data_IF_545631876455
#
_entry.id   IF_545631876455
#
_cell.length_a   1.000
_cell.length_b   1.000
_cell.length_c   1.000
_cell.angle_alpha   90.00
_cell.angle_beta   90.00
_cell.angle_gamma   90.00
#
_symmetry.space_group_name_H-M   'P 1'
#
loop_
_entity.id
_entity.type
_entity.pdbx_description
1 polymer ?
#
# COMPACT_ATOMS: atom_id res chain seq x y z
N UNK A 1 12.41 2.11 15.57
CA UNK A 1 11.34 1.32 13.98
C UNK A 1 13.18 1.51 13.46
N UNK A 2 13.83 0.31 13.06
CA UNK A 2 15.03 0.18 12.17
C UNK A 2 14.46 0.69 10.47
N UNK A 3 15.76 1.14 9.63
CA UNK A 3 15.18 0.87 8.39
C UNK A 3 14.20 -0.37 7.35
N UNK A 4 15.11 -1.47 7.97
CA UNK A 4 14.69 -2.33 7.50
C UNK A 4 12.89 -2.59 7.68
N UNK A 5 12.64 -2.59 9.22
CA UNK A 5 11.33 -2.91 9.76
C UNK A 5 10.37 -1.69 8.71
N UNK A 6 10.71 -0.34 8.23
CA UNK A 6 10.15 0.54 7.53
C UNK A 6 9.85 0.30 6.09
N UNK A 7 11.32 -0.41 5.41
CA UNK A 7 10.65 -0.92 3.83
C UNK A 7 10.30 -2.12 3.68
N UNK A 8 10.03 -3.04 5.22
CA UNK A 8 8.81 -3.73 4.90
C UNK A 8 7.73 -3.70 5.02
N UNK A 9 7.14 -2.37 5.19
CA UNK A 9 5.71 -2.10 4.99
C UNK A 9 5.35 -1.42 3.48
N UNK A 10 7.00 -1.45 2.40
CA UNK A 10 6.43 -1.22 1.22
C UNK A 10 5.48 -1.57 0.53
N UNK A 11 5.03 -3.21 1.06
CA UNK A 11 4.06 -3.96 0.05
C UNK A 11 2.69 -2.93 0.04
N UNK A 12 2.27 -2.46 1.71
CA UNK A 12 1.15 -1.73 1.80
C UNK A 12 0.67 -0.89 0.75
N UNK A 13 1.66 0.08 0.08
CA UNK A 13 1.27 1.14 -1.07
C UNK A 13 0.23 0.45 -2.08
N UNK A 14 0.57 -0.78 -2.47
CA UNK A 14 -0.21 -1.49 -3.53
C UNK A 14 -1.39 -2.05 -2.87
N UNK A 15 -0.95 -2.29 -1.46
CA UNK A 15 -2.20 -3.27 -0.89
C UNK A 15 -3.26 -2.59 -0.66
N UNK A 16 -3.21 -0.90 0.10
CA UNK A 16 -4.42 -0.07 0.53
C UNK A 16 -4.85 0.26 -0.86
N UNK A 17 -4.84 0.95 -1.97
CA UNK A 17 -5.66 1.29 -2.56
C UNK A 17 -6.15 -0.39 -3.56
N UNK A 18 -5.59 -1.11 -4.14
CA UNK A 18 -5.96 -2.54 -4.42
C UNK A 18 -7.47 -2.83 -2.84
N UNK A 19 -7.32 -2.72 -1.87
CA UNK A 19 -8.34 -3.22 -0.62
C UNK A 19 -9.41 -2.14 -0.72
N UNK A 20 -9.10 -1.01 -1.03
CA UNK A 20 -10.25 0.00 -1.31
C UNK A 20 -10.89 -0.11 -2.44
N UNK A 21 -10.32 -0.29 -3.86
CA UNK A 21 -10.69 -0.82 -5.15
C UNK A 21 -11.65 -2.05 -4.79
N UNK A 22 -10.97 -3.28 -4.34
CA UNK A 22 -12.06 -4.19 -4.01
C UNK A 22 -13.25 -3.78 -3.30
N UNK A 23 -12.89 -3.47 -1.79
CA UNK A 23 -14.44 -2.55 -1.32
C UNK A 23 -15.15 -2.06 -1.76
N UNK A 24 -14.78 -1.04 -2.60
CA UNK A 24 -15.55 -0.37 -3.84
C UNK A 24 -16.63 -1.36 -4.83
N UNK A 25 -15.84 -2.42 -5.47
CA UNK A 25 -16.14 -3.19 -6.45
C UNK A 25 -17.28 -3.95 -5.43
N UNK A 26 -17.39 -4.75 -4.41
CA UNK A 26 -18.44 -5.49 -3.54
C UNK A 26 -19.45 -4.73 -2.95
N UNK A 27 -19.06 -3.99 -2.14
CA UNK A 27 -19.80 -3.02 -1.89
C UNK A 27 -20.39 -1.45 -2.31
N UNK A 28 -19.62 -1.40 -3.13
CA UNK A 28 -20.00 0.19 -3.58
C UNK A 28 -21.44 0.86 -3.97
N UNK A 29 -22.45 0.13 -4.51
CA UNK A 29 -23.67 -0.45 -5.06
C UNK A 29 -24.26 -0.62 -3.81
N UNK A 30 -24.20 -0.75 -2.42
CA UNK A 30 -24.22 -0.49 -1.07
C UNK A 30 -24.95 0.55 -0.48
N UNK A 31 -23.54 1.18 -0.74
CA UNK A 31 -23.12 2.57 -0.26
C UNK A 31 -23.53 3.83 -1.32
N UNK A 32 -23.40 4.91 -0.16
CA UNK A 32 -23.24 6.27 -0.87
C UNK A 32 -22.51 6.84 -2.00
N UNK A 33 -22.55 7.35 -2.88
CA UNK A 33 -21.21 7.54 -3.94
C UNK A 33 -19.95 8.78 -2.72
N UNK A 34 -20.83 9.28 -1.59
CA UNK A 34 -20.02 10.13 -0.58
C UNK A 34 -19.02 9.10 0.09
N UNK A 35 -19.79 8.12 0.41
CA UNK A 35 -19.14 6.82 1.48
C UNK A 35 -17.97 5.93 0.15
N UNK A 36 -18.39 5.96 -0.65
CA UNK A 36 -17.62 5.12 -1.72
C UNK A 36 -16.33 6.14 -2.14
N UNK A 37 -16.41 7.39 -2.15
CA UNK A 37 -15.02 8.50 -2.17
C UNK A 37 -14.39 8.42 -0.87
N UNK A 38 -15.62 8.27 -0.11
CA UNK A 38 -14.41 8.70 1.40
C UNK A 38 -13.33 7.02 1.57
N UNK A 39 -13.96 6.01 1.44
CA UNK A 39 -13.03 4.93 1.20
C UNK A 39 -11.95 4.60 0.29
N UNK A 40 -12.37 4.70 -1.10
CA UNK A 40 -11.24 5.59 -2.47
C UNK A 40 -10.39 6.09 -1.63
N UNK A 41 -10.71 7.51 -0.93
CA UNK A 41 -9.49 8.66 -0.45
C UNK A 41 -8.77 7.85 0.59
N UNK A 42 -9.48 7.20 1.41
CA UNK A 42 -8.64 6.85 2.68
C UNK A 42 -7.74 6.01 2.28
N UNK A 43 -8.11 4.63 1.05
CA UNK A 43 -6.92 4.05 0.77
C UNK A 43 -5.76 4.44 0.26
N UNK A 44 -5.92 5.31 -0.46
CA UNK A 44 -4.63 5.94 -1.16
C UNK A 44 -4.21 6.91 -0.23
N UNK A 45 -4.99 7.71 0.94
CA UNK A 45 -4.57 8.45 1.94
C UNK A 45 -3.65 7.79 2.59
N UNK A 46 -3.46 6.43 3.06
CA UNK A 46 -3.60 5.23 3.59
C UNK A 46 -1.72 5.03 2.82
N UNK A 47 -2.03 4.80 1.62
CA UNK A 47 -0.87 4.10 0.91
C UNK A 47 0.51 5.48 0.64
N UNK A 48 -0.31 6.76 0.77
CA UNK A 48 0.51 8.06 0.81
C UNK A 48 1.64 7.87 2.33
N UNK A 49 0.91 7.47 3.48
CA UNK A 49 1.66 7.98 5.03
C UNK A 49 2.45 6.37 4.47
N UNK A 50 2.26 5.26 4.49
CA UNK A 50 3.20 4.11 3.99
C UNK A 50 4.56 4.75 3.34
N UNK A 51 4.15 5.69 1.71
CA UNK A 51 5.46 6.75 0.62
C UNK A 51 6.05 7.67 2.06
N UNK A 52 5.62 8.64 2.75
CA UNK A 52 6.51 8.99 3.17
C UNK A 52 7.30 8.35 4.79
N UNK A 53 6.58 6.92 5.37
CA UNK A 53 7.39 5.92 5.72
C UNK A 53 8.69 5.30 4.91
N UNK A 54 8.28 5.29 3.64
CA UNK A 54 9.75 4.80 3.39
C UNK A 54 10.59 6.29 2.82
N UNK A 55 9.73 7.04 2.80
CA UNK A 55 11.13 8.23 2.45
C UNK A 55 11.86 8.21 3.73
N UNK A 56 11.33 8.56 5.01
CA UNK A 56 11.94 8.03 6.40
C UNK A 56 12.93 7.67 6.56
N UNK A 57 12.46 6.32 5.91
CA UNK A 57 13.68 4.70 5.90
C UNK A 57 14.79 4.89 4.88
N UNK A 58 14.64 5.59 3.90
CA UNK A 58 15.58 6.07 3.15
C UNK A 58 16.42 7.26 3.47
N UNK A 59 15.89 8.06 4.23
CA UNK A 59 16.72 8.96 5.02
C UNK A 59 17.48 8.18 6.32
N UNK A 60 17.17 7.04 6.77
CA UNK A 60 17.86 6.06 7.41
C UNK A 60 19.36 5.23 6.96
N UNK A 61 18.61 4.43 5.63
CA UNK A 61 19.63 4.07 4.89
C UNK A 61 19.30 3.98 3.49
N UNK A 62 20.64 5.16 3.12
CA UNK A 62 20.18 5.36 1.46
C UNK A 62 20.54 4.63 0.38
N UNK A 63 20.54 3.49 1.05
CA UNK A 63 21.04 2.12 0.18
C UNK A 63 19.41 1.92 -0.65
N UNK A 64 18.45 1.77 0.13
CA UNK A 64 17.10 1.19 -0.06
C UNK A 64 17.24 -0.19 0.08
N UNK A 65 16.12 -1.08 0.16
CA UNK A 65 16.03 -2.04 0.12
C UNK A 65 15.01 -2.95 -0.89
N UNK A 66 15.52 -4.00 -1.50
CA UNK A 66 14.71 -4.96 -2.39
C UNK A 66 13.98 -5.62 -1.61
N UNK A 67 12.48 -5.39 -1.72
CA UNK A 67 11.12 -6.31 -1.23
C UNK A 67 11.07 -7.61 -2.14
N UNK A 68 11.33 -9.25 -2.26
CA UNK A 68 10.65 -9.88 -2.77
C UNK A 68 8.92 -10.26 -2.61
N UNK A 69 8.36 -9.81 -3.56
CA UNK A 69 6.96 -10.21 -2.74
C UNK A 69 6.41 -11.34 -3.40
N UNK A 70 6.87 -11.88 -4.18
CA UNK A 70 6.17 -13.53 -4.73
C UNK A 70 7.39 -13.90 -6.11
N UNK A 71 7.24 -15.39 -6.55
CA UNK A 71 7.95 -15.67 -7.43
C UNK A 71 6.72 -15.36 -8.61
N UNK A 72 6.36 -14.74 -9.32
CA UNK A 72 5.80 -15.02 -10.93
C UNK A 72 5.48 -16.22 -11.44
N UNK A 73 6.16 -16.70 -12.05
CA UNK A 73 6.31 -18.10 -12.69
C UNK A 73 7.55 -19.01 -12.08
N UNK A 74 7.42 -20.01 -11.89
CA UNK A 74 8.13 -21.37 -12.07
C UNK A 74 8.02 -22.07 -12.92
N UNK A 75 8.74 -21.87 -13.73
CA UNK A 75 9.16 -23.13 -14.83
C UNK A 75 10.24 -23.71 -14.54
N UNK A 76 9.80 -25.46 -14.15
CA UNK A 76 11.12 -26.38 -14.06
C UNK A 76 11.97 -26.94 -15.35
#
# INVERSE_FOLDING_TARGET
MTADTLFSLAPLVILFPLLGFVFNLVAGRRISERGAGIVASAAVGLAFVISILQFVALGLDPAGATIHIAEWIVVG
#
